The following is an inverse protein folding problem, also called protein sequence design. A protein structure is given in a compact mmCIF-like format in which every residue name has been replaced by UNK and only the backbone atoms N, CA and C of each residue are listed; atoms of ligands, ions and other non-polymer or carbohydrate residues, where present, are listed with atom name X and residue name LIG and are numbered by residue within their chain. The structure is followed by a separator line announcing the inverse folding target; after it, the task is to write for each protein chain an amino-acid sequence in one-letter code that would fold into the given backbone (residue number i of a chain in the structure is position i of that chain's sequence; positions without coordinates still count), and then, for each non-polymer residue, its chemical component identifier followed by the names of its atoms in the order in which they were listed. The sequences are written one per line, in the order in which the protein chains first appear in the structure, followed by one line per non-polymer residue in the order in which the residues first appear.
data_IF_478604747031
#
_entry.id   IF_478604747031
#
_cell.length_a   1.000
_cell.length_b   1.000
_cell.length_c   1.000
_cell.angle_alpha   90.00
_cell.angle_beta   90.00
_cell.angle_gamma   90.00
#
_symmetry.space_group_name_H-M   'P 1'
#
loop_
_entity.id
_entity.type
_entity.pdbx_description
1 polymer ?
#
# COMPACT_ATOMS: atom_id res chain seq x y z
N UNK A 1 -19.57 -14.40 37.52
CA UNK A 1 -18.50 -14.98 37.34
C UNK A 1 -18.35 -14.03 35.61
N UNK A 2 -18.21 -13.07 35.55
CA UNK A 2 -18.01 -12.10 34.32
C UNK A 2 -16.77 -11.16 34.15
N UNK A 3 -15.86 -10.88 35.20
CA UNK A 3 -14.64 -10.63 35.30
C UNK A 3 -13.29 -10.62 35.03
N UNK A 4 -13.14 -12.00 34.23
CA UNK A 4 -12.01 -12.62 34.18
C UNK A 4 -10.90 -12.79 32.35
N UNK A 5 -12.41 -11.99 31.41
CA UNK A 5 -12.16 -12.45 29.87
C UNK A 5 -11.55 -10.75 29.54
N UNK A 6 -11.36 -9.63 30.25
CA UNK A 6 -11.63 -8.07 29.73
C UNK A 6 -9.71 -7.67 29.67
N UNK A 7 -9.17 -8.89 31.00
CA UNK A 7 -7.99 -8.22 31.15
C UNK A 7 -6.62 -8.86 30.03
N UNK A 8 -7.06 -9.73 29.19
CA UNK A 8 -6.08 -10.05 27.87
C UNK A 8 -5.84 -9.37 26.69
N UNK A 9 -6.58 -8.50 26.62
CA UNK A 9 -6.26 -7.10 25.72
C UNK A 9 -5.86 -6.71 26.39
N UNK A 10 -4.30 -6.47 26.36
CA UNK A 10 -2.83 -5.53 26.79
C UNK A 10 -3.78 -4.20 27.07
N UNK A 11 -3.51 -3.84 28.40
CA UNK A 11 -2.91 -1.95 27.72
C UNK A 11 -2.37 -1.92 26.42
N UNK A 12 -3.55 -1.15 25.71
CA UNK A 12 -2.43 -0.93 24.49
C UNK A 12 -1.37 0.15 24.53
N UNK A 13 -0.19 -1.08 24.30
CA UNK A 13 1.00 -0.78 24.41
C UNK A 13 0.59 1.02 23.74
N UNK A 14 1.04 2.31 24.13
CA UNK A 14 1.32 3.11 23.82
C UNK A 14 1.19 3.99 22.31
N UNK A 15 0.87 4.02 22.07
CA UNK A 15 0.15 5.06 20.38
C UNK A 15 1.41 4.06 19.33
N UNK A 16 1.17 3.57 19.08
CA UNK A 16 2.49 2.65 17.97
C UNK A 16 2.04 3.30 16.70
N UNK A 17 1.31 3.98 16.50
CA UNK A 17 0.92 4.77 15.12
C UNK A 17 1.38 6.39 15.26
N UNK A 18 1.81 6.69 16.75
CA UNK A 18 2.34 7.90 16.82
C UNK A 18 4.10 7.85 16.83
N UNK A 19 4.09 6.27 17.33
CA UNK A 19 5.71 6.46 17.42
C UNK A 19 6.27 5.80 15.58
N UNK A 20 5.73 4.60 14.70
CA UNK A 20 5.73 5.02 13.39
C UNK A 20 4.83 4.83 12.65
N UNK A 21 4.68 6.37 12.44
CA UNK A 21 3.38 7.02 11.93
C UNK A 21 3.29 7.09 9.97
N UNK A 22 4.40 6.79 9.82
CA UNK A 22 4.92 6.25 8.26
C UNK A 22 3.80 5.19 7.94
N UNK A 23 4.83 4.10 9.09
CA UNK A 23 4.31 2.37 8.21
C UNK A 23 2.74 2.33 9.16
N UNK A 24 2.22 2.82 10.11
CA UNK A 24 0.91 3.25 10.38
C UNK A 24 -0.41 3.42 9.10
N UNK A 25 0.32 5.00 8.47
CA UNK A 25 -0.59 5.19 7.08
C UNK A 25 -0.20 4.03 6.19
N UNK A 26 0.68 4.23 5.62
CA UNK A 26 0.86 3.07 4.56
C UNK A 26 -0.22 2.01 4.61
N UNK A 27 -0.33 1.10 5.97
CA UNK A 27 -1.36 0.43 6.71
C UNK A 27 -2.30 0.31 6.41
N UNK A 28 -2.51 1.67 6.99
CA UNK A 28 -4.04 2.26 7.10
C UNK A 28 -4.57 2.55 5.45
N UNK A 29 -3.45 2.84 4.78
CA UNK A 29 -4.33 3.31 3.11
C UNK A 29 -4.59 1.73 2.91
N UNK A 30 -3.64 0.67 3.32
CA UNK A 30 -3.75 -0.25 2.22
C UNK A 30 -5.34 -1.21 3.10
N UNK A 31 -5.32 -1.31 4.01
CA UNK A 31 -6.44 -1.61 4.63
C UNK A 31 -7.95 -0.93 4.09
N UNK A 32 -7.68 0.30 3.63
CA UNK A 32 -8.74 0.95 3.30
C UNK A 32 -9.08 0.86 1.78
N UNK A 33 -8.25 0.68 1.04
CA UNK A 33 -7.97 0.74 -0.46
C UNK A 33 -8.63 -1.16 -0.61
N UNK A 34 -7.58 -1.97 -0.46
CA UNK A 34 -7.90 -3.31 -0.41
C UNK A 34 -7.99 -4.04 1.05
N UNK A 35 -8.66 -3.88 1.53
CA UNK A 35 -9.00 -4.98 3.10
C UNK A 35 -8.86 -6.41 3.49
N UNK A 36 -8.76 -6.83 1.89
CA UNK A 36 -8.54 -8.64 1.92
C UNK A 36 -7.03 -8.93 2.05
N UNK A 37 -6.18 -8.16 1.07
CA UNK A 37 -4.51 -8.10 0.80
C UNK A 37 -4.36 -8.12 2.46
N UNK A 38 -4.68 -6.61 3.16
CA UNK A 38 -4.28 -6.65 4.26
C UNK A 38 -4.55 -7.69 5.27
N UNK A 39 -5.72 -8.58 5.47
CA UNK A 39 -5.95 -9.67 6.51
C UNK A 39 -5.22 -10.51 5.84
N UNK A 40 -4.94 -10.91 4.56
CA UNK A 40 -3.90 -11.87 4.37
C UNK A 40 -2.74 -11.91 5.01
N UNK A 41 -1.98 -10.43 4.66
CA UNK A 41 -0.39 -9.76 5.12
C UNK A 41 -0.74 -10.07 7.13
N UNK A 42 -1.48 -9.45 7.53
CA UNK A 42 -1.72 -9.14 8.89
C UNK A 42 -1.45 -11.50 9.61
N UNK A 43 -2.62 -11.77 8.86
CA UNK A 43 -2.92 -13.30 9.27
C UNK A 43 -0.99 -13.71 9.01
N UNK A 44 -0.56 -13.73 8.05
CA UNK A 44 0.91 -13.91 7.94
C UNK A 44 2.05 -13.71 9.18
N UNK A 45 2.00 -12.13 9.48
CA UNK A 45 2.09 -11.60 10.75
C UNK A 45 2.01 -11.95 11.88
N UNK A 46 0.41 -12.05 12.24
CA UNK A 46 -0.04 -13.53 13.35
C UNK A 46 0.67 -14.52 13.66
N UNK A 47 0.47 -15.46 12.34
CA UNK A 47 1.25 -16.57 11.87
C UNK A 47 2.72 -17.12 12.41
N UNK A 48 3.51 -15.75 12.37
CA UNK A 48 4.59 -15.50 12.42
C UNK A 48 4.53 -15.61 14.24
N UNK A 49 3.93 -14.32 14.46
CA UNK A 49 4.58 -14.39 15.90
C UNK A 49 3.72 -15.11 17.40
N UNK A 50 4.31 -16.12 17.14
CA UNK A 50 3.65 -17.16 17.96
C UNK A 50 2.96 -16.56 19.85
N UNK A 51 2.01 -17.57 19.81
CA UNK A 51 1.68 -17.64 21.34
C UNK A 51 2.55 -17.63 22.27
N UNK A 52 3.75 -18.56 22.14
CA UNK A 52 4.60 -18.43 23.05
C UNK A 52 5.17 -17.07 23.41
N UNK A 53 5.71 -16.59 22.41
CA UNK A 53 6.78 -15.28 21.68
C UNK A 53 6.02 -14.10 22.45
N UNK A 54 4.35 -13.98 22.46
CA UNK A 54 3.37 -13.33 22.63
C UNK A 54 3.45 -13.61 24.31
N UNK A 55 3.67 -14.73 24.86
CA UNK A 55 3.69 -14.44 26.35
C UNK A 55 4.94 -14.01 26.78
N UNK A 56 6.10 -15.04 26.14
CA UNK A 56 7.49 -14.33 26.95
C UNK A 56 7.18 -12.20 26.70
N UNK A 57 6.93 -11.93 25.00
CA UNK A 57 7.29 -10.59 25.14
C UNK A 57 6.28 -9.80 26.23
N UNK A 58 5.18 -9.91 26.65
CA UNK A 58 3.63 -9.73 27.44
C UNK A 58 4.57 -9.61 28.91
N UNK A 59 5.78 -10.34 29.06
CA UNK A 59 6.75 -10.66 30.88
C UNK A 59 7.84 -9.68 30.72
N UNK A 60 8.00 -8.57 30.06
CA UNK A 60 9.09 -7.84 29.86
C UNK A 60 8.56 -6.19 30.26
N UNK A 61 7.05 -6.61 29.81
CA UNK A 61 6.03 -5.08 30.30
C UNK A 61 5.87 -4.95 31.90
N UNK A 62 6.07 -3.87 32.13
CA UNK A 62 6.13 -3.63 33.77
C UNK A 62 4.56 -2.58 33.97
N UNK A 63 3.93 -2.15 35.10
CA UNK A 63 3.26 -1.28 35.07
C UNK A 63 3.79 0.18 34.53
N UNK A 64 4.75 0.39 34.71
CA UNK A 64 5.47 1.65 33.97
C UNK A 64 6.19 1.48 32.60
N UNK A 65 6.33 0.25 32.18
CA UNK A 65 6.85 0.32 30.90
C UNK A 65 6.68 -0.84 30.00
N UNK A 66 6.28 -0.27 28.87
CA UNK A 66 5.72 -1.13 27.93
C UNK A 66 6.78 -1.90 27.02
N UNK A 67 6.63 -3.33 26.56
CA UNK A 67 7.19 -4.11 26.14
C UNK A 67 7.90 -3.16 24.62
N UNK A 68 6.90 -2.59 23.55
CA UNK A 68 7.32 -1.92 22.86
C UNK A 68 8.43 -0.60 23.26
N UNK A 69 8.41 0.10 24.41
CA UNK A 69 9.37 0.77 25.17
C UNK A 69 10.78 0.07 25.36
N UNK A 70 10.58 -1.56 25.90
CA UNK A 70 11.80 -1.69 26.12
C UNK A 70 13.02 -1.75 24.82
N UNK A 71 12.42 -2.28 23.88
CA UNK A 71 12.57 -2.30 22.42
C UNK A 71 13.24 -1.39 22.15
N UNK A 72 12.33 0.03 22.13
CA UNK A 72 13.23 1.29 21.52
C UNK A 72 13.96 1.43 22.42
N UNK A 73 13.89 1.37 23.88
CA UNK A 73 15.12 1.63 24.54
C UNK A 73 16.67 0.80 24.15
N UNK A 74 16.29 -0.24 24.27
CA UNK A 74 17.38 -1.08 23.77
C UNK A 74 17.75 -0.66 22.03
N UNK A 75 17.17 -0.29 21.39
CA UNK A 75 18.00 0.12 19.98
C UNK A 75 18.47 1.06 20.28
N UNK A 76 18.20 2.27 21.23
CA UNK A 76 18.73 3.69 21.27
C UNK A 76 19.64 3.48 22.48
N UNK A 77 19.57 2.95 22.88
CA UNK A 77 20.80 3.25 24.39
C UNK A 77 21.83 1.89 24.38
N UNK A 78 21.73 1.14 24.20
CA UNK A 78 22.25 -0.85 24.33
C UNK A 78 22.78 -0.83 22.64
N UNK A 79 21.70 -0.71 21.64
CA UNK A 79 22.22 -1.58 20.64
C UNK A 79 24.20 -1.33 20.28
N UNK A 80 23.66 0.94 20.06
CA UNK A 80 25.01 0.89 19.32
C UNK A 80 26.57 0.43 20.11
N UNK A 81 25.98 1.02 21.53
CA UNK A 81 27.25 0.53 22.80
C UNK A 81 27.89 -0.79 22.33
N UNK A 82 26.89 -1.87 22.06
CA UNK A 82 27.17 -3.54 22.09
C UNK A 82 27.68 -3.53 20.66
N UNK A 83 27.16 -2.61 19.70
CA UNK A 83 28.24 -2.84 18.68
C UNK A 83 29.44 -1.80 18.21
N UNK A 84 29.33 -0.92 18.99
CA UNK A 84 31.12 -0.33 19.06
C UNK A 84 32.02 -0.88 19.92
N UNK A 85 31.39 -1.82 20.85
CA UNK A 85 32.39 -2.74 21.63
C UNK A 85 32.67 -3.96 21.10
N UNK A 86 32.55 -4.67 19.93
CA UNK A 86 32.14 -5.66 18.80
C UNK A 86 32.90 -5.16 17.78
N UNK A 87 33.15 -3.87 17.36
CA UNK A 87 33.94 -3.61 16.29
C UNK A 87 35.38 -3.25 17.03
N UNK A 88 35.55 -2.57 18.36
CA UNK A 88 36.27 -2.13 19.28
C UNK A 88 37.33 -3.81 19.48
N UNK A 89 37.04 -4.72 19.48
CA UNK A 89 37.26 -5.99 19.96
C UNK A 89 37.69 -6.88 18.51
N UNK A 90 36.93 -6.41 17.69
CA UNK A 90 37.68 -6.59 16.04
C UNK A 90 38.72 -5.63 15.29
N UNK A 91 39.17 -5.19 16.20
CA UNK A 91 39.86 -4.06 15.26
C UNK A 91 41.38 -4.76 15.87
N UNK A 92 42.05 -4.42 14.34
CA UNK A 92 43.71 -4.88 14.65
C UNK A 92 44.18 -3.67 15.37
N UNK A 93 43.85 -2.26 15.33
CA UNK A 93 44.35 -1.37 15.77
C UNK A 93 44.35 -1.65 17.64
N UNK A 94 43.48 -2.30 18.07
CA UNK A 94 43.36 -2.31 19.65
C UNK A 94 44.11 -3.38 19.78
N UNK A 95 44.14 -4.51 19.01
CA UNK A 95 44.56 -6.29 19.05
C UNK A 95 46.23 -5.62 19.62
N UNK A 96 47.11 -4.59 18.35
CA UNK A 96 48.08 -3.97 18.27
C UNK A 96 48.37 -3.31 19.43
N UNK A 97 47.36 -2.62 20.03
CA UNK A 97 47.67 -1.63 21.56
C UNK A 97 48.19 -2.97 22.50
N UNK A 98 46.97 -3.69 22.27
CA UNK A 98 47.37 -4.61 23.75
C UNK A 98 48.22 -5.20 23.41
N UNK A 99 48.90 -5.63 22.58
CA UNK A 99 50.59 -6.64 22.03
C UNK A 99 51.28 -5.17 22.47
N UNK A 100 51.52 -4.43 22.52
CA UNK A 100 52.20 -3.60 22.59
C UNK A 100 52.62 -2.88 23.94
N UNK A 101 51.65 -2.39 25.05
CA UNK A 101 51.59 -2.24 26.00
C UNK A 101 51.46 -3.52 26.80
N UNK A 102 50.94 -4.72 26.83
CA UNK A 102 51.11 -5.89 27.89
C UNK A 102 51.99 -6.88 27.30
N UNK A 103 52.63 -6.76 26.29
CA UNK A 103 53.55 -7.47 25.73
C UNK A 103 53.31 -8.98 25.64
N UNK A 104 52.15 -9.17 24.81
CA UNK A 104 51.17 -10.23 24.38
C UNK A 104 51.70 -10.70 23.02
N UNK A 105 51.52 -11.69 23.50
CA UNK A 105 51.17 -12.80 21.10
C UNK A 105 50.04 -12.27 20.64
N UNK A 106 49.93 -12.57 19.27
CA UNK A 106 48.27 -12.18 19.07
C UNK A 106 47.50 -13.03 19.24
N UNK A 107 47.34 -14.21 19.45
CA UNK A 107 46.31 -15.31 20.10
C UNK A 107 46.00 -14.51 21.43
N UNK A 108 46.74 -14.46 22.20
CA UNK A 108 46.42 -13.83 23.23
C UNK A 108 45.90 -12.52 23.38
N UNK A 109 46.64 -11.80 22.43
CA UNK A 109 45.85 -10.39 22.47
C UNK A 109 44.62 -10.29 21.90
N UNK A 110 43.76 -11.10 21.31
CA UNK A 110 42.87 -11.28 20.85
C UNK A 110 41.92 -12.01 21.82
N UNK A 111 42.15 -12.74 22.57
CA UNK A 111 41.75 -13.47 23.43
C UNK A 111 41.20 -12.63 24.96
N UNK A 112 41.99 -11.69 25.00
CA UNK A 112 42.07 -10.87 26.04
C UNK A 112 41.22 -9.50 25.51
N UNK A 113 41.14 -9.04 24.22
CA UNK A 113 40.38 -8.82 23.10
C UNK A 113 38.81 -8.84 23.83
N UNK A 114 38.60 -10.18 23.50
CA UNK A 114 37.53 -10.67 23.37
C UNK A 114 36.96 -10.82 24.76
N UNK A 115 37.67 -11.23 25.69
CA UNK A 115 37.33 -11.08 26.88
C UNK A 115 37.06 -10.25 27.54
N UNK A 116 37.75 -8.49 27.25
CA UNK A 116 37.18 -7.26 27.64
C UNK A 116 36.15 -6.92 26.81
N UNK A 117 35.83 -7.23 25.94
CA UNK A 117 34.33 -7.05 25.30
C UNK A 117 32.94 -7.91 25.63
N UNK A 118 33.46 -8.81 26.34
CA UNK A 118 32.15 -9.52 27.05
C UNK A 118 31.98 -9.24 28.18
N UNK A 119 33.08 -8.86 29.08
CA UNK A 119 32.95 -7.80 30.52
C UNK A 119 32.43 -6.60 30.11
N UNK A 120 32.54 -5.46 29.30
CA UNK A 120 32.19 -4.51 29.33
C UNK A 120 30.55 -4.68 28.36
N UNK A 121 31.06 -5.91 27.50
CA UNK A 121 28.89 -6.19 27.28
C UNK A 121 28.16 -6.34 28.23
N UNK A 122 28.50 -7.36 29.74
CA UNK A 122 27.88 -7.52 30.43
C UNK A 122 27.71 -6.36 31.28
N UNK A 123 28.83 -5.20 31.68
CA UNK A 123 28.35 -4.81 32.39
C UNK A 123 26.99 -3.32 32.36
N UNK A 124 27.40 -3.18 30.78
CA UNK A 124 26.32 -2.35 30.04
C UNK A 124 24.81 -3.06 29.75
N UNK A 125 24.62 -4.35 29.66
CA UNK A 125 23.71 -4.74 30.07
C UNK A 125 22.96 -4.97 31.40
N UNK A 126 23.72 -5.26 32.74
CA UNK A 126 23.63 -5.04 33.66
C UNK A 126 22.92 -3.52 34.15
N UNK A 127 23.96 -2.57 33.75
CA UNK A 127 23.79 -0.91 33.67
C UNK A 127 22.04 -0.65 32.85
N UNK A 128 21.86 -1.10 31.69
CA UNK A 128 20.58 -1.28 31.09
C UNK A 128 19.42 -1.68 31.87
N UNK A 129 19.85 -2.94 32.23
CA UNK A 129 18.35 -3.60 32.95
C UNK A 129 17.94 -3.17 34.60
N UNK A 130 19.71 -2.21 35.34
CA UNK A 130 18.93 -1.53 35.95
C UNK A 130 17.98 -0.07 36.20
N UNK A 131 18.55 0.52 35.11
CA UNK A 131 17.63 1.22 34.49
C UNK A 131 16.22 1.43 34.32
N UNK A 132 16.08 0.47 34.01
CA UNK A 132 14.15 -0.41 33.52
C UNK A 132 13.81 -0.91 34.32
N UNK A 133 14.23 -1.86 35.48
CA UNK A 133 13.88 -2.78 36.18
C UNK A 133 14.74 -2.38 37.75
N UNK A 134 13.60 -1.26 38.41
CA UNK A 134 14.22 -0.87 39.87
C UNK A 134 14.38 -2.10 41.03
N UNK A 135 13.78 -3.54 40.70
CA UNK A 135 13.63 -3.75 42.23
C UNK A 135 14.34 -5.27 41.38
N UNK A 136 15.24 -5.51 42.29
CA UNK A 136 15.71 -6.95 42.55
C UNK A 136 15.23 -8.11 43.10
N UNK A 137 14.97 -9.58 42.97
CA UNK A 137 14.26 -9.61 42.01
C UNK A 137 13.62 -10.20 41.02
N UNK A 138 13.41 -9.42 39.84
CA UNK A 138 12.14 -9.68 39.18
C UNK A 138 11.90 -10.79 38.17
N UNK A 139 10.94 -11.29 38.34
CA UNK A 139 10.55 -11.99 36.71
C UNK A 139 10.82 -11.67 35.48
N UNK A 140 10.83 -9.99 35.43
CA UNK A 140 10.29 -9.16 34.03
C UNK A 140 11.83 -9.22 34.00
N UNK A 141 12.48 -8.68 34.69
CA UNK A 141 14.07 -8.54 34.71
C UNK A 141 14.74 -9.43 34.26
N UNK A 142 14.34 -10.81 34.83
CA UNK A 142 14.84 -12.19 34.36
C UNK A 142 14.57 -12.38 32.99
N UNK A 143 13.40 -12.35 32.92
CA UNK A 143 13.00 -12.23 31.21
C UNK A 143 13.88 -11.35 30.19
N UNK A 144 14.05 -9.97 30.79
CA UNK A 144 14.41 -9.21 29.61
C UNK A 144 15.89 -9.57 29.82
N UNK A 145 17.07 -10.03 30.92
CA UNK A 145 18.30 -10.83 30.78
C UNK A 145 17.84 -11.79 29.64
N UNK A 146 17.29 -13.16 29.52
CA UNK A 146 17.12 -14.29 28.78
C UNK A 146 17.12 -13.59 27.53
N UNK A 147 16.42 -12.33 26.95
CA UNK A 147 16.40 -11.77 25.52
C UNK A 147 17.86 -10.69 25.42
N UNK A 148 18.31 -10.58 26.13
CA UNK A 148 19.67 -10.04 25.94
C UNK A 148 21.02 -10.78 26.04
N UNK A 149 21.09 -12.33 26.66
CA UNK A 149 22.20 -12.78 26.00
C UNK A 149 22.49 -13.30 24.69
N UNK A 150 20.88 -12.98 24.03
CA UNK A 150 20.44 -13.85 22.29
C UNK A 150 21.36 -12.47 21.66
N UNK A 151 21.55 -13.23 20.33
CA UNK A 151 22.36 -12.87 19.37
C UNK A 151 21.60 -11.12 19.03
N UNK A 152 22.69 -9.96 18.96
CA UNK A 152 21.69 -8.63 18.27
C UNK A 152 21.10 -8.98 17.09
N UNK A 153 21.40 -9.99 16.08
CA UNK A 153 20.49 -10.04 15.24
C UNK A 153 19.04 -10.63 15.30
N UNK A 154 19.21 -11.69 16.43
CA UNK A 154 17.76 -12.27 16.71
C UNK A 154 16.76 -11.33 17.67
N UNK A 155 16.97 -10.38 18.18
CA UNK A 155 16.35 -9.81 18.88
C UNK A 155 16.29 -8.58 18.01
N UNK A 156 16.95 -7.80 16.99
CA UNK A 156 16.32 -7.20 15.73
C UNK A 156 15.16 -7.49 14.98
N UNK A 157 15.01 -8.88 14.76
CA UNK A 157 13.96 -10.23 14.20
C UNK A 157 13.15 -9.93 15.15
N UNK A 158 12.63 -10.46 16.42
CA UNK A 158 12.09 -10.15 17.40
C UNK A 158 11.19 -9.04 17.71
N UNK A 159 12.11 -7.53 17.52
CA UNK A 159 11.56 -6.51 17.97
C UNK A 159 10.69 -6.08 16.55
N UNK A 160 11.21 -6.04 15.28
CA UNK A 160 10.64 -6.43 14.00
C UNK A 160 8.67 -6.83 14.33
N UNK A 161 9.30 -8.10 14.43
CA UNK A 161 8.06 -8.73 14.63
C UNK A 161 6.91 -8.57 15.33
N UNK A 162 7.63 -7.99 16.46
CA UNK A 162 6.71 -7.26 17.68
C UNK A 162 6.16 -6.05 16.99
N UNK A 163 6.60 -4.93 16.37
CA UNK A 163 6.20 -4.06 15.51
C UNK A 163 5.51 -3.85 14.99
N UNK A 164 5.98 -4.88 13.72
CA UNK A 164 4.62 -5.42 12.50
C UNK A 164 3.41 -5.90 13.27
N UNK A 165 3.26 -6.53 14.25
CA UNK A 165 2.22 -7.34 14.86
C UNK A 165 1.34 -6.04 15.53
N UNK A 166 1.75 -5.25 16.47
CA UNK A 166 1.24 -3.88 17.10
C UNK A 166 0.66 -3.19 16.02
N UNK A 167 1.40 -2.63 14.30
CA UNK A 167 0.96 -2.00 13.73
C UNK A 167 -0.46 -2.56 12.94
N UNK A 168 -0.13 -3.96 12.44
CA UNK A 168 -1.60 -4.81 11.97
C UNK A 168 -2.32 -5.13 12.70
N UNK A 169 -2.50 -5.12 14.28
CA UNK A 169 -3.31 -5.20 14.97
C UNK A 169 -4.05 -3.88 15.32
N UNK A 170 -3.18 -2.57 15.26
CA UNK A 170 -3.76 -1.39 15.70
C UNK A 170 -4.56 -0.46 14.74
N UNK A 171 -3.81 -0.96 12.92
CA UNK A 171 -4.64 -0.84 11.84
C UNK A 171 -5.95 -1.28 11.77
N UNK A 172 -6.11 -2.58 12.14
CA UNK A 172 -7.58 -3.99 12.43
C UNK A 172 -8.79 -3.19 12.84
N UNK A 173 -7.88 -2.94 14.67
CA UNK A 173 -8.83 -2.21 15.39
C UNK A 173 -9.68 -0.76 14.93
N UNK A 174 -8.46 0.00 14.39
CA UNK A 174 -9.33 1.02 13.47
C UNK A 174 -10.05 1.34 12.59
N UNK A 175 -10.04 0.19 11.99
CA UNK A 175 -10.82 -0.19 10.21
C UNK A 175 -11.81 -0.89 11.05
N UNK A 176 -11.84 -1.46 12.19
CA UNK A 176 -12.86 -2.69 12.66
C UNK A 176 -12.89 -3.80 11.62
N UNK A 177 -11.71 -4.39 11.40
CA UNK A 177 -11.46 -5.11 10.47
C UNK A 177 -11.33 -6.64 11.44
N UNK A 178 -12.24 -7.92 11.45
CA UNK A 178 -11.56 -9.03 11.94
C UNK A 178 -10.59 -9.86 11.19
N UNK A 179 -9.22 -10.29 12.14
CA UNK A 179 -8.09 -11.05 11.63
C UNK A 179 -8.42 -12.24 12.35
N UNK A 180 -8.83 -13.44 11.54
CA UNK A 180 -8.34 -14.62 12.15
C UNK A 180 -7.02 -14.87 12.70
N UNK A 181 -6.51 -15.24 13.40
CA UNK A 181 -5.51 -15.09 14.60
C UNK A 181 -4.94 -16.26 14.40
N UNK A 182 -3.85 -17.25 13.67
CA UNK A 182 -3.42 -18.33 13.50
C UNK A 182 -2.88 -19.11 14.60
N UNK A 183 -1.63 -18.24 15.67
CA UNK A 183 -1.60 -18.90 16.34
C UNK A 183 -2.75 -18.38 17.89
N UNK A 184 -3.51 -18.10 17.74
CA UNK A 184 -4.59 -18.18 18.80
C UNK A 184 -4.82 -19.41 19.16
N UNK A 185 -5.28 -19.33 20.29
CA UNK A 185 -6.36 -20.70 21.33
C UNK A 185 -7.38 -21.28 19.92
N UNK A 186 -7.66 -22.72 19.68
CA UNK A 186 -8.51 -22.76 18.69
C UNK A 186 -10.13 -22.62 18.69
N UNK A 187 -10.63 -22.32 19.73
CA UNK A 187 -11.92 -21.42 20.08
C UNK A 187 -12.16 -20.19 19.74
N UNK A 188 -10.74 -19.82 20.23
CA UNK A 188 -11.01 -17.52 19.44
C UNK A 188 -10.84 -18.05 18.00
N UNK A 189 -9.63 -18.54 17.44
CA UNK A 189 -9.56 -19.06 16.08
C UNK A 189 -10.80 -19.44 15.14
N UNK A 190 -11.56 -20.05 15.67
CA UNK A 190 -12.87 -20.42 14.84
C UNK A 190 -14.22 -19.34 15.39
N UNK A 191 -14.19 -18.47 16.06
CA UNK A 191 -14.82 -17.90 16.03
C UNK A 191 -14.34 -16.36 15.54
N UNK A 192 -13.16 -16.07 15.32
CA UNK A 192 -12.77 -15.00 14.21
C UNK A 192 -12.87 -15.86 12.89
N UNK A 193 -12.51 -16.50 12.57
CA UNK A 193 -12.45 -17.18 11.47
C UNK A 193 -14.16 -17.43 10.89
N UNK A 194 -14.88 -17.49 11.55
CA UNK A 194 -16.45 -17.47 11.66
C UNK A 194 -17.10 -15.66 11.22
N UNK A 195 -16.60 -14.76 11.68
CA UNK A 195 -16.97 -13.85 11.95
C UNK A 195 -16.39 -13.06 10.66
N UNK A 196 -15.08 -13.30 10.62
CA UNK A 196 -14.01 -13.13 8.96
C UNK A 196 -14.87 -13.72 7.57
N UNK A 197 -15.37 -14.81 7.70
CA UNK A 197 -15.75 -15.44 6.56
C UNK A 197 -17.16 -14.43 6.50
N UNK A 198 -17.99 -14.30 7.63
CA UNK A 198 -19.51 -13.47 6.98
C UNK A 198 -19.09 -11.93 6.72
N UNK A 199 -17.45 -11.22 7.21
CA UNK A 199 -17.23 -10.06 6.60
C UNK A 199 -16.71 -10.13 5.26
N UNK A 200 -15.92 -11.07 5.09
CA UNK A 200 -15.63 -11.34 3.37
C UNK A 200 -16.98 -10.98 2.28
N UNK A 201 -17.97 -12.38 2.63
CA UNK A 201 -18.92 -12.66 1.66
C UNK A 201 -20.20 -11.11 1.72
N UNK A 202 -19.91 -10.64 3.36
CA UNK A 202 -20.89 -9.15 2.67
C UNK A 202 -19.98 -7.97 2.00
N UNK A 203 -18.87 -7.89 1.97
CA UNK A 203 -17.87 -7.67 1.36
C UNK A 203 -17.99 -7.88 -0.32
N UNK A 204 -17.90 -8.92 -0.77
CA UNK A 204 -17.89 -9.74 -1.59
C UNK A 204 -19.13 -9.01 -2.49
N UNK A 205 -20.19 -9.80 -1.65
CA UNK A 205 -21.37 -9.55 -2.43
C UNK A 205 -21.76 -7.94 -2.25
N UNK A 206 -21.35 -7.12 -1.67
CA UNK A 206 -21.58 -5.81 -2.00
C UNK A 206 -20.74 -5.55 -3.17
N UNK A 207 -19.54 -5.66 -3.22
CA UNK A 207 -18.78 -5.34 -4.09
C UNK A 207 -19.15 -5.75 -5.96
N UNK A 208 -19.79 -7.57 -5.86
CA UNK A 208 -20.29 -7.96 -6.87
C UNK A 208 -21.66 -7.07 -7.22
N UNK A 209 -21.94 -6.18 -6.38
CA UNK A 209 -23.51 -5.74 -6.49
C UNK A 209 -23.28 -4.65 -7.02
N UNK A 210 -22.28 -3.71 -6.81
CA UNK A 210 -21.32 -2.10 -7.12
C UNK A 210 -20.61 -2.59 -8.21
N UNK A 211 -20.24 -3.46 -9.02
CA UNK A 211 -20.05 -3.75 -10.60
C UNK A 211 -21.13 -4.36 -11.37
N UNK A 212 -22.12 -5.00 -11.07
CA UNK A 212 -23.32 -5.13 -12.05
C UNK A 212 -24.01 -4.13 -12.16
N UNK A 213 -24.30 -2.54 -11.16
CA UNK A 213 -24.74 -1.52 -11.36
C UNK A 213 -23.92 -0.65 -12.27
N UNK A 214 -22.26 -0.86 -11.71
CA UNK A 214 -21.58 -0.43 -13.40
C UNK A 214 -21.85 -0.60 -14.31
N UNK A 215 -21.55 -1.95 -14.93
CA UNK A 215 -22.29 -2.77 -15.89
C UNK A 215 -23.60 -2.44 -16.51
N UNK A 216 -24.28 -2.64 -15.94
CA UNK A 216 -25.90 -1.54 -16.14
C UNK A 216 -25.58 -0.25 -16.37
N UNK A 217 -25.08 0.52 -15.84
CA UNK A 217 -25.05 1.92 -16.07
C UNK A 217 -23.89 2.62 -17.84
N UNK A 218 -22.74 1.47 -17.27
CA UNK A 218 -21.90 1.57 -18.78
C UNK A 218 -23.31 1.12 -19.86
N UNK A 219 -23.84 0.25 -19.65
CA UNK A 219 -24.57 -0.23 -21.10
C UNK A 219 -25.39 0.80 -21.30
N UNK A 220 -26.23 1.50 -20.45
CA UNK A 220 -27.16 2.62 -20.29
C UNK A 220 -26.40 3.70 -21.19
N UNK A 221 -25.23 4.40 -20.91
CA UNK A 221 -23.91 5.37 -21.58
C UNK A 221 -24.13 4.70 -22.75
N UNK A 222 -23.48 3.54 -23.23
CA UNK A 222 -22.90 3.06 -24.68
C UNK A 222 -24.03 3.23 -25.59
N UNK A 223 -25.57 2.63 -25.10
CA UNK A 223 -26.70 3.16 -25.90
C UNK A 223 -26.98 4.24 -26.37
N UNK A 224 -26.73 5.38 -25.59
CA UNK A 224 -26.86 6.79 -25.65
C UNK A 224 -26.12 7.23 -27.07
N UNK A 225 -26.54 8.24 -27.89
CA UNK A 225 -26.32 8.21 -28.88
C UNK A 225 -25.39 7.55 -30.43
N UNK A 226 -26.16 5.85 -29.97
CA UNK A 226 -25.77 5.08 -30.77
C UNK A 226 -24.17 4.53 -30.74
N UNK A 227 -23.91 4.29 -29.31
CA UNK A 227 -22.60 3.83 -29.52
C UNK A 227 -21.33 5.00 -29.29
N UNK A 228 -21.80 6.27 -29.81
CA UNK A 228 -20.84 7.51 -30.15
C UNK A 228 -20.02 7.26 -28.82
N UNK A 229 -20.41 7.25 -27.55
CA UNK A 229 -19.33 7.45 -26.41
C UNK A 229 -18.61 5.59 -26.21
N UNK A 230 -18.91 4.60 -26.34
CA UNK A 230 -18.07 3.56 -26.43
C UNK A 230 -16.91 4.05 -27.69
N UNK A 231 -17.48 4.32 -28.98
CA UNK A 231 -16.24 4.32 -29.70
C UNK A 231 -15.01 5.54 -29.84
N UNK A 232 -15.75 6.26 -29.29
CA UNK A 232 -14.69 7.51 -28.45
C UNK A 232 -13.88 7.11 -27.88
N UNK A 233 -14.41 6.05 -27.04
CA UNK A 233 -13.20 5.69 -25.62
C UNK A 233 -12.74 5.06 -25.82
N UNK A 234 -13.04 3.61 -27.01
CA UNK A 234 -12.15 2.53 -27.64
C UNK A 234 -10.95 3.00 -28.36
N UNK A 235 -11.52 4.46 -29.66
CA UNK A 235 -10.30 5.34 -29.99
C UNK A 235 -9.62 6.08 -29.09
N UNK A 236 -9.97 6.02 -27.94
CA UNK A 236 -9.17 7.10 -26.72
C UNK A 236 -9.18 8.76 -27.23
N UNK A 237 -10.22 9.00 -28.29
CA UNK A 237 -10.06 10.33 -28.87
C UNK A 237 -9.79 11.19 -27.57
N UNK A 238 -8.95 12.40 -27.54
CA UNK A 238 -9.30 13.74 -26.63
C UNK A 238 -10.59 14.33 -27.68
N UNK A 239 -11.69 14.17 -26.46
CA UNK A 239 -12.83 15.09 -26.71
C UNK A 239 -12.82 16.38 -26.30
N UNK A 240 -12.15 17.26 -25.61
CA UNK A 240 -11.33 18.62 -25.52
C UNK A 240 -10.88 19.23 -26.35
N UNK A 241 -9.83 18.31 -27.53
CA UNK A 241 -9.53 18.79 -28.56
C UNK A 241 -10.74 18.59 -29.54
N UNK A 242 -11.53 17.64 -30.04
CA UNK A 242 -12.61 17.63 -30.63
C UNK A 242 -13.28 18.56 -30.66
N UNK A 243 -13.82 19.17 -29.26
CA UNK A 243 -14.58 20.57 -28.89
C UNK A 243 -13.98 21.67 -29.12
N UNK A 244 -13.10 21.96 -28.87
CA UNK A 244 -11.76 22.78 -29.78
C UNK A 244 -11.40 23.15 -30.86
N UNK A 245 -11.52 21.85 -31.78
CA UNK A 245 -11.73 21.58 -32.88
C UNK A 245 -13.05 22.09 -34.12
N UNK A 246 -13.97 21.81 -33.13
CA UNK A 246 -15.80 22.33 -33.41
C UNK A 246 -15.69 23.75 -32.92
N UNK A 247 -14.80 24.52 -32.26
CA UNK A 247 -15.28 25.98 -32.31
C UNK A 247 -14.78 26.31 -32.98
N UNK A 248 -13.11 26.07 -33.53
CA UNK A 248 -12.32 26.63 -34.70
C UNK A 248 -12.96 26.24 -36.01
N UNK A 249 -14.38 25.46 -36.25
CA UNK A 249 -14.85 25.31 -37.68
C UNK A 249 -15.63 26.28 -38.11
N UNK A 250 -16.39 26.21 -36.60
CA UNK A 250 -17.48 27.24 -36.23
C UNK A 250 -17.00 29.12 -36.60
N UNK A 251 -15.88 29.11 -36.26
CA UNK A 251 -15.13 30.66 -36.11
C UNK A 251 -14.98 30.85 -38.18
N UNK A 252 -14.02 29.84 -38.56
CA UNK A 252 -13.73 29.91 -39.84
C UNK A 252 -15.51 29.58 -40.79
N UNK A 253 -16.13 29.10 -40.72
CA UNK A 253 -17.34 29.06 -41.14
C UNK A 253 -18.27 30.54 -41.23
N UNK A 254 -17.96 31.07 -40.25
CA UNK A 254 -18.47 32.29 -39.87
C UNK A 254 -17.60 33.73 -40.48
N UNK A 255 -16.58 33.63 -40.81
CA UNK A 255 -15.78 34.27 -42.11
C UNK A 255 -15.54 34.48 -43.19
N UNK A 256 -16.97 33.42 -43.99
CA UNK A 256 -17.09 33.23 -45.18
C UNK A 256 -17.97 33.31 -45.78
N UNK A 257 -18.66 33.66 -46.66
CA UNK A 257 -19.22 34.06 -47.55
C UNK A 257 -20.94 33.59 -47.29
N UNK A 258 -21.69 34.43 -46.91
CA UNK A 258 -23.65 33.68 -46.61
C UNK A 258 -23.65 32.68 -47.69
N UNK A 259 -22.97 32.33 -49.04
CA UNK A 259 -23.31 31.47 -50.55
C UNK A 259 -22.33 30.62 -49.82
N UNK A 260 -20.67 30.53 -49.64
CA UNK A 260 -19.46 29.66 -49.42
C UNK A 260 -20.27 28.91 -48.51
N UNK A 261 -20.76 29.81 -47.22
CA UNK A 261 -21.64 28.50 -45.85
C UNK A 261 -21.98 28.12 -46.36
N UNK A 262 -22.83 28.14 -47.23
CA UNK A 262 -24.27 26.54 -47.69
C UNK A 262 -23.69 25.71 -48.62
N UNK A 263 -22.50 25.73 -49.08
CA UNK A 263 -21.84 24.52 -50.58
C UNK A 263 -20.98 24.00 -49.69
N UNK A 264 -21.42 22.73 -49.68
CA UNK A 264 -21.10 21.29 -48.55
C UNK A 264 -19.90 21.18 -49.19
N UNK A 265 -18.51 21.20 -50.37
CA UNK A 265 -17.86 21.41 -50.42
C UNK A 265 -16.88 22.40 -49.97
N UNK A 266 -17.18 23.09 -49.58
CA UNK A 266 -16.35 24.50 -48.76
C UNK A 266 -16.48 24.54 -47.30
N UNK A 267 -17.94 23.76 -46.74
CA UNK A 267 -17.72 22.81 -45.17
C UNK A 267 -16.87 21.71 -45.10
N UNK A 268 -16.43 20.82 -46.16
CA UNK A 268 -15.49 19.60 -45.94
C UNK A 268 -14.47 19.76 -45.99
N UNK A 269 -13.78 21.16 -46.69
CA UNK A 269 -12.42 21.61 -46.76
C UNK A 269 -12.32 22.17 -45.85
N UNK A 270 -13.34 22.68 -45.28
CA UNK A 270 -12.77 23.98 -43.28
C UNK A 270 -12.74 22.63 -42.29
N UNK A 271 -13.96 21.49 -42.62
CA UNK A 271 -13.86 20.44 -41.43
C UNK A 271 -12.43 19.77 -41.66
N UNK A 272 -11.75 19.55 -43.03
CA UNK A 272 -10.51 18.68 -42.74
C UNK A 272 -9.62 19.14 -42.66
N UNK A 273 -9.35 20.44 -42.44
CA UNK A 273 -8.55 21.69 -42.45
C UNK A 273 -8.63 21.86 -40.91
N UNK A 274 -9.19 21.43 -40.07
CA UNK A 274 -9.49 21.61 -38.65
C UNK A 274 -9.02 20.58 -38.23
N UNK A 275 -9.69 19.30 -38.52
CA UNK A 275 -9.37 18.17 -37.98
C UNK A 275 -8.69 17.18 -38.25
N UNK A 276 -7.55 17.72 -39.35
CA UNK A 276 -6.18 17.10 -39.83
C UNK A 276 -5.43 16.73 -38.88
N UNK A 277 -5.07 17.46 -37.52
CA UNK A 277 -4.07 17.63 -36.58
C UNK A 277 -4.72 16.06 -35.83
N UNK A 278 -6.09 15.95 -35.71
CA UNK A 278 -6.66 14.98 -34.52
C UNK A 278 -6.43 13.57 -35.32
N UNK A 279 -6.54 13.29 -36.35
CA UNK A 279 -6.44 12.45 -37.57
C UNK A 279 -4.84 12.27 -37.45
N UNK A 280 -4.26 12.92 -37.94
CA UNK A 280 -2.49 12.41 -37.98
C UNK A 280 -1.68 12.53 -36.56
N UNK A 281 -2.80 12.93 -35.11
CA UNK A 281 -1.85 12.45 -33.97
C UNK A 281 -2.80 11.08 -33.75
N UNK A 282 -3.91 10.54 -34.08
CA UNK A 282 -3.96 9.39 -33.91
C UNK A 282 -3.65 8.45 -34.92
N UNK A 283 -3.11 8.68 -35.78
CA UNK A 283 -2.39 7.72 -37.07
C UNK A 283 -1.19 7.49 -36.43
N UNK A 284 -0.44 8.20 -35.88
CA UNK A 284 0.82 8.05 -35.32
C UNK A 284 0.54 7.35 -34.21
N UNK A 285 -0.29 7.33 -32.99
CA UNK A 285 -0.31 6.49 -32.24
C UNK A 285 -0.86 4.69 -32.64
N UNK A 286 -1.11 4.86 -33.53
CA UNK A 286 -1.88 3.29 -34.36
C UNK A 286 -0.95 2.45 -35.19
N UNK A 287 0.38 3.41 -35.19
CA UNK A 287 1.33 2.94 -36.68
C UNK A 287 2.08 1.20 -35.83
N UNK A 288 1.71 0.92 -34.35
CA UNK A 288 2.25 -0.09 -34.18
C UNK A 288 1.55 -1.53 -34.65
N UNK A 289 0.38 -1.06 -35.33
CA UNK A 289 -0.45 -2.13 -36.18
C UNK A 289 -0.47 -2.54 -37.34
N UNK A 290 1.02 -3.66 -37.42
CA UNK A 290 1.35 -3.32 -39.13
C UNK A 290 0.82 -3.77 -40.42
N UNK A 291 -1.12 -3.29 -40.11
CA UNK A 291 -1.81 -3.95 -41.37
C UNK A 291 -2.63 -2.83 -42.01
N UNK A 292 -2.17 -2.31 -43.33
CA UNK A 292 -2.71 -1.11 -43.61
C UNK A 292 -3.88 -1.07 -44.15
N UNK A 293 -5.04 -1.94 -44.13
CA UNK A 293 -6.47 -2.30 -43.87
C UNK A 293 -6.74 -2.11 -42.41
N UNK A 294 -6.76 -2.11 -41.60
CA UNK A 294 -7.03 -2.01 -40.37
C UNK A 294 -6.89 -0.50 -39.81
N UNK A 295 -5.88 -0.04 -40.82
CA UNK A 295 -5.63 1.29 -40.66
C UNK A 295 -6.62 2.33 -41.19
N UNK A 296 -7.02 1.64 -42.47
CA UNK A 296 -7.52 2.35 -43.49
C UNK A 296 -9.47 2.45 -42.84
N UNK A 297 -9.88 1.58 -42.33
CA UNK A 297 -10.89 1.07 -41.20
C UNK A 297 -10.79 1.97 -40.15
N UNK A 298 -10.39 1.68 -39.11
CA UNK A 298 -10.49 2.61 -38.49
C UNK A 298 -9.60 4.60 -38.44
N UNK A 299 -9.53 4.57 -39.34
CA UNK A 299 -9.07 6.41 -40.17
C UNK A 299 -11.12 6.68 -40.06
N UNK A 300 -11.75 5.86 -41.00
CA UNK A 300 -13.01 5.69 -40.97
C UNK A 300 -13.80 6.17 -40.07
N UNK A 301 -13.67 5.48 -39.30
CA UNK A 301 -14.36 5.33 -37.91
C UNK A 301 -14.15 6.63 -37.46
N UNK A 302 -12.74 7.35 -37.21
CA UNK A 302 -12.25 8.36 -36.38
C UNK A 302 -12.98 9.47 -37.07
N UNK A 303 -13.24 9.76 -38.73
CA UNK A 303 -14.12 10.84 -39.31
C UNK A 303 -15.40 10.51 -38.69
N UNK A 304 -15.85 9.39 -38.80
CA UNK A 304 -17.59 9.09 -38.73
C UNK A 304 -17.98 9.84 -37.06
N UNK A 305 -17.36 9.53 -36.34
CA UNK A 305 -17.43 9.98 -35.17
C UNK A 305 -17.20 11.28 -34.85
N UNK A 306 -15.63 11.96 -35.20
CA UNK A 306 -15.83 13.28 -35.54
C UNK A 306 -16.91 14.08 -36.26
N UNK A 307 -17.38 13.84 -37.49
CA UNK A 307 -18.86 14.15 -37.88
C UNK A 307 -19.71 14.05 -37.06
N UNK A 308 -20.28 12.50 -36.63
CA UNK A 308 -21.47 12.84 -35.56
C UNK A 308 -21.27 13.85 -34.03
N UNK A 309 -19.97 13.60 -33.62
CA UNK A 309 -19.99 14.69 -32.39
C UNK A 309 -19.90 16.33 -33.06
N UNK A 310 -19.68 16.77 -34.22
CA UNK A 310 -19.68 17.93 -35.17
C UNK A 310 -20.97 18.24 -35.73
N UNK A 311 -21.96 17.41 -35.55
CA UNK A 311 -23.33 17.66 -36.41
C UNK A 311 -24.09 17.96 -35.03
N UNK A 312 -23.90 17.28 -33.74
CA UNK A 312 -24.38 17.53 -32.21
C UNK A 312 -24.55 19.26 -32.30
N UNK A 313 -25.54 19.36 -30.90
CA UNK A 313 -25.83 20.47 -30.75
C UNK A 313 -25.20 20.60 -29.41
N UNK A 314 -25.27 21.99 -28.76
CA UNK A 314 -24.12 22.26 -28.09
C UNK A 314 -24.40 21.84 -26.54
N UNK A 315 -25.87 21.98 -26.70
CA UNK A 315 -26.20 20.82 -25.16
C UNK A 315 -26.03 19.34 -24.93
N UNK A 316 -26.17 18.50 -26.36
CA UNK A 316 -25.81 17.31 -26.74
C UNK A 316 -24.38 16.98 -26.29
N UNK A 317 -23.60 17.80 -27.29
CA UNK A 317 -22.31 17.86 -26.97
C UNK A 317 -21.55 18.29 -24.85
N UNK A 318 -22.06 19.01 -24.40
CA UNK A 318 -22.28 19.34 -22.65
C UNK A 318 -22.48 18.15 -21.93
N UNK A 319 -23.23 17.11 -22.35
CA UNK A 319 -24.05 16.28 -22.12
C UNK A 319 -23.05 14.67 -22.28
N UNK A 320 -22.90 15.11 -23.60
CA UNK A 320 -21.75 13.56 -24.10
C UNK A 320 -20.22 14.25 -23.03
N UNK A 321 -19.89 15.09 -23.14
CA UNK A 321 -18.82 15.54 -21.70
C UNK A 321 -19.17 14.42 -21.06
N UNK A 322 -19.65 15.07 -19.84
CA UNK A 322 -20.44 14.67 -19.00
C UNK A 322 -20.59 13.23 -18.87
N UNK A 323 -21.02 12.64 -19.55
CA UNK A 323 -21.25 10.90 -19.75
C UNK A 323 -19.85 10.41 -20.34
N UNK A 324 -18.91 10.85 -21.24
CA UNK A 324 -17.89 10.28 -21.06
C UNK A 324 -16.75 10.52 -19.85
N UNK A 325 -16.75 11.61 -19.10
CA UNK A 325 -16.12 11.43 -17.56
C UNK A 325 -17.00 10.51 -16.82
N UNK A 326 -18.35 10.14 -16.73
CA UNK A 326 -18.75 9.22 -16.05
C UNK A 326 -18.28 7.84 -16.77
N UNK A 327 -18.25 7.68 -17.47
CA UNK A 327 -17.82 6.05 -18.41
C UNK A 327 -16.50 6.08 -17.66
N UNK A 328 -15.65 6.73 -18.35
CA UNK A 328 -14.09 6.28 -17.58
C UNK A 328 -13.80 6.58 -15.86
N UNK A 329 -14.29 7.26 -15.39
CA UNK A 329 -14.78 7.14 -13.89
C UNK A 329 -15.47 5.52 -13.52
N UNK A 330 -16.45 5.25 -14.23
CA UNK A 330 -16.92 3.76 -13.74
C UNK A 330 -15.91 2.85 -14.54
N UNK A 331 -15.35 3.18 -15.42
CA UNK A 331 -14.39 1.67 -15.86
C UNK A 331 -13.28 1.86 -14.91
N UNK A 332 -12.79 2.82 -14.59
CA UNK A 332 -11.55 2.67 -13.35
C UNK A 332 -12.07 1.86 -12.28
N UNK A 333 -13.54 2.43 -11.83
CA UNK A 333 -13.84 2.04 -10.38
C UNK A 333 -13.97 0.22 -10.89
N UNK A 334 -14.42 -0.25 -12.17
CA UNK A 334 -15.18 -1.28 -12.16
C UNK A 334 -13.35 -2.23 -12.30
N UNK A 335 -12.24 -1.61 -13.09
CA UNK A 335 -10.75 -2.43 -12.64
C UNK A 335 -10.41 -2.45 -11.45
N UNK A 336 -10.61 -1.22 -10.70
CA UNK A 336 -10.28 -1.59 -9.36
C UNK A 336 -11.22 -2.79 -8.56
N UNK A 337 -12.30 -2.73 -8.62
CA UNK A 337 -13.21 -3.37 -7.97
C UNK A 337 -13.21 -5.09 -8.41
N UNK A 338 -12.69 -4.98 -9.85
CA UNK A 338 -12.03 -6.75 -10.17
C UNK A 338 -10.99 -7.13 -9.50
N UNK A 339 -9.59 -6.16 -9.33
CA UNK A 339 -8.18 -6.09 -8.85
C UNK A 339 -8.51 -7.05 -7.24
N UNK A 340 -9.47 -6.42 -6.77
CA UNK A 340 -9.90 -6.32 -5.30
C UNK A 340 -10.49 -7.97 -4.98
N UNK A 341 -10.98 -7.84 -5.85
CA UNK A 341 -11.70 -9.52 -5.86
C UNK A 341 -11.07 -11.04 -6.59
N UNK A 342 -10.29 -10.91 -7.56
CA UNK A 342 -9.37 -11.39 -7.98
C UNK A 342 -8.40 -11.98 -7.37
N UNK A 343 -7.72 -10.94 -6.10
CA UNK A 343 -7.05 -11.00 -5.16
C UNK A 343 -7.85 -12.21 -4.07
N UNK A 344 -8.48 -12.50 -4.20
CA UNK A 344 -9.08 -13.67 -3.25
C UNK A 344 -9.78 -14.75 -4.20
N UNK A 345 -8.87 -15.45 -5.31
CA UNK A 345 -8.67 -16.81 -6.24
C UNK A 345 -7.70 -17.36 -6.34
N UNK A 346 -6.53 -16.51 -5.13
CA UNK A 346 -5.51 -17.41 -4.95
C UNK A 346 -5.51 -17.46 -3.45
#
# INVERSE_FOLDING_TARGET
MAKGLRGWLMKIDLDIDKTYPLDFRKLDQLAQANPLEFRRQAQEVYGRYSRQTRKFHAKLATDDISTLEFFIRWQDSLLPIRRSVAEASASAAFSKSLRKHLVLNESTAQALADKLSFERDHEEVERFLSALYTVEPSPQRQAAQDILIRSVADIEDEMRLHIDYLLMTSVAKRRQLTIADPAAGRLRHLIQRGRQKREIKRYVKAQTRRLRGIELRQSEIETKYGGLILRIFNLQLDVVEVLAARQDYDKRLGKLTPTSQKSSTKRLEVFESVTRKIRDSYVAKVVDDEKLASLQQVSKEVDEVLIQVFDMSAEDRNRLMTLLKEYRDLSREKQQINSVLDNQTV
#
